data_IF_282103207175
#
_entry.id   IF_282103207175
#
_cell.length_a   1.000
_cell.length_b   1.000
_cell.length_c   1.000
_cell.angle_alpha   90.00
_cell.angle_beta   90.00
_cell.angle_gamma   90.00
#
_symmetry.space_group_name_H-M   'P 1'
#
loop_
_entity.id
_entity.type
_entity.pdbx_description
1 polymer ?
#
# COMPACT_ATOMS: atom_id res chain seq x y z
N UNK A 1 -4.24 45.30 12.66
CA UNK A 1 -4.52 44.46 12.01
C UNK A 1 -3.86 43.63 10.62
N UNK A 2 -2.38 43.02 11.80
CA UNK A 2 -1.57 42.27 10.94
C UNK A 2 -2.01 40.52 11.12
N UNK A 3 -2.58 40.38 12.01
CA UNK A 3 -2.72 38.66 12.51
C UNK A 3 -2.93 37.57 11.35
N UNK A 4 -3.37 38.46 10.10
CA UNK A 4 -4.04 37.88 9.00
C UNK A 4 -2.79 36.80 8.05
N UNK A 5 -2.11 37.78 7.90
CA UNK A 5 -0.49 37.43 7.39
C UNK A 5 0.07 36.04 7.82
N UNK A 6 0.19 36.32 9.19
CA UNK A 6 1.24 35.19 9.55
C UNK A 6 0.27 33.99 10.00
N UNK A 7 -0.84 33.54 10.41
CA UNK A 7 -1.77 32.45 9.94
C UNK A 7 -1.54 31.87 8.82
N UNK A 8 -1.60 32.67 7.64
CA UNK A 8 -1.54 31.92 6.15
C UNK A 8 -0.05 31.23 6.02
N UNK A 9 1.06 32.09 6.77
CA UNK A 9 2.27 31.18 6.71
C UNK A 9 2.50 30.10 7.43
N UNK A 10 1.81 29.73 8.54
CA UNK A 10 1.96 28.06 9.69
C UNK A 10 0.86 27.39 9.20
N UNK A 11 -0.48 27.62 7.90
CA UNK A 11 -1.18 26.69 7.29
C UNK A 11 -0.04 26.51 5.95
N UNK A 12 0.63 27.07 5.59
CA UNK A 12 1.81 26.17 3.85
C UNK A 12 2.79 25.70 4.64
N UNK A 13 3.11 25.73 5.74
CA UNK A 13 4.60 24.93 6.34
C UNK A 13 4.38 23.88 6.34
N UNK A 14 5.16 23.09 5.33
CA UNK A 14 5.25 21.49 5.15
C UNK A 14 4.82 20.48 6.50
N UNK A 15 5.01 20.89 7.24
CA UNK A 15 5.25 20.81 9.23
C UNK A 15 3.71 20.60 9.74
N UNK A 16 2.98 21.18 9.21
CA UNK A 16 1.16 21.91 9.70
C UNK A 16 0.54 21.21 8.50
N UNK A 17 1.27 20.67 7.63
CA UNK A 17 0.11 19.76 7.04
C UNK A 17 -0.02 18.32 7.68
N UNK A 18 -1.18 18.12 8.70
CA UNK A 18 -1.70 16.97 8.45
C UNK A 18 -1.70 16.03 8.03
N UNK A 19 -0.97 15.40 7.14
CA UNK A 19 -1.24 14.31 6.44
C UNK A 19 -2.70 13.36 5.96
N UNK A 20 -3.34 13.71 5.40
CA UNK A 20 -4.84 13.06 5.99
C UNK A 20 -4.90 11.79 5.04
N UNK A 21 -5.56 11.02 5.47
CA UNK A 21 -5.36 9.18 5.37
C UNK A 21 -6.48 9.57 4.08
N UNK A 22 -5.81 9.51 2.59
CA UNK A 22 -6.82 9.45 1.36
C UNK A 22 -7.22 8.50 1.18
N UNK A 23 -8.63 8.44 1.01
CA UNK A 23 -9.72 7.36 0.95
C UNK A 23 -10.18 7.58 -0.75
N UNK A 24 -10.23 6.81 -1.40
CA UNK A 24 -10.83 7.12 -2.97
C UNK A 24 -11.28 5.35 -3.67
N UNK A 25 -11.40 6.09 -4.32
CA UNK A 25 -11.01 4.63 -6.40
C UNK A 25 -10.28 5.36 -7.08
N UNK A 26 -9.08 4.51 -7.08
CA UNK A 26 -8.55 4.90 -7.87
C UNK A 26 -8.93 4.33 -9.57
N UNK A 27 -8.06 5.05 -10.84
CA UNK A 27 -8.77 4.82 -11.94
C UNK A 27 -8.56 2.98 -12.27
N UNK A 28 -9.04 2.49 -13.57
CA UNK A 28 -8.85 1.14 -13.44
C UNK A 28 -9.62 -0.12 -12.49
N UNK A 29 -10.56 0.48 -11.59
CA UNK A 29 -11.20 0.05 -10.59
C UNK A 29 -10.19 -0.26 -9.42
N UNK A 30 -8.85 0.29 -9.09
CA UNK A 30 -8.40 0.13 -7.83
C UNK A 30 -9.00 0.89 -6.73
N UNK A 31 -8.95 0.75 -5.10
CA UNK A 31 -9.44 1.60 -4.27
C UNK A 31 -8.59 1.11 -2.61
N UNK A 32 -8.01 2.76 -2.53
CA UNK A 32 -7.16 2.82 -1.77
C UNK A 32 -7.79 3.57 -0.58
N UNK A 33 -6.63 3.37 1.11
CA UNK A 33 -7.35 4.23 1.51
C UNK A 33 -5.95 3.81 3.25
N UNK A 34 -5.39 5.25 3.36
CA UNK A 34 -4.09 5.41 3.84
C UNK A 34 -3.56 6.34 3.71
N UNK A 35 -2.56 6.64 4.10
CA UNK A 35 -1.67 7.59 3.78
C UNK A 35 -0.47 6.58 3.01
N UNK A 36 0.37 7.20 1.92
CA UNK A 36 1.06 6.91 1.06
C UNK A 36 0.45 5.86 -0.28
N UNK A 37 -1.00 4.80 0.41
CA UNK A 37 -1.36 4.15 -0.25
C UNK A 37 -1.35 4.33 -1.58
N UNK A 38 -1.37 2.62 -3.03
CA UNK A 38 -1.65 3.22 -4.02
C UNK A 38 -0.62 4.15 -4.98
N UNK A 39 0.34 5.15 -4.50
CA UNK A 39 0.82 5.96 -4.57
C UNK A 39 1.61 5.68 -6.43
N UNK A 40 1.82 4.71 -6.62
CA UNK A 40 2.99 4.30 -7.94
C UNK A 40 2.28 2.85 -8.17
N UNK A 41 1.22 2.46 -9.01
CA UNK A 41 0.95 1.15 -9.57
C UNK A 41 0.71 0.86 -11.28
N UNK A 42 1.03 1.93 -11.32
CA UNK A 42 1.62 2.02 -13.01
C UNK A 42 0.14 1.42 -13.99
N UNK A 43 -0.04 0.82 -14.62
CA UNK A 43 -1.39 0.83 -16.12
C UNK A 43 -1.92 -0.68 -14.91
N UNK A 44 -1.84 -0.70 -13.83
CA UNK A 44 -2.24 -1.89 -12.91
C UNK A 44 -4.00 -1.62 -13.05
N UNK A 45 -4.58 -2.72 -12.50
CA UNK A 45 -6.28 -2.37 -12.28
C UNK A 45 -6.69 -3.65 -10.96
N UNK A 46 -7.72 -3.20 -10.54
CA UNK A 46 -8.64 -3.65 -9.63
C UNK A 46 -7.61 -4.38 -7.92
N UNK A 47 -6.66 -3.25 -8.16
CA UNK A 47 -6.40 -3.47 -6.46
C UNK A 47 -6.50 -3.06 -5.75
N UNK A 48 -7.01 -3.71 -3.82
CA UNK A 48 -7.77 -3.02 -2.99
C UNK A 48 -6.52 -2.24 -2.15
N UNK A 49 -5.73 -1.54 -1.65
CA UNK A 49 -5.26 -1.10 -0.47
C UNK A 49 -5.28 -0.13 0.29
N UNK A 50 -5.37 -0.99 1.50
CA UNK A 50 -5.65 -0.46 3.14
C UNK A 50 -4.51 -0.56 3.95
N UNK A 51 -3.90 0.83 4.40
CA UNK A 51 -2.94 1.08 5.52
C UNK A 51 -2.28 2.10 5.14
N UNK A 52 -0.96 2.37 5.75
CA UNK A 52 -0.28 3.38 5.39
C UNK A 52 1.16 2.49 4.46
N UNK A 53 1.09 3.01 3.10
CA UNK A 53 2.17 2.71 2.51
C UNK A 53 1.78 0.87 1.50
N UNK A 54 -0.07 1.09 1.54
CA UNK A 54 -0.55 -0.21 1.40
C UNK A 54 -0.08 0.01 -0.23
N UNK A 55 0.50 -1.37 -1.02
CA UNK A 55 1.09 -1.08 -2.64
C UNK A 55 1.86 0.12 -3.02
N UNK A 56 2.06 0.63 -1.54
CA UNK A 56 3.37 1.97 -2.40
C UNK A 56 3.55 2.24 -3.80
N UNK A 57 4.29 0.76 -3.89
CA UNK A 57 5.72 1.39 -5.00
C UNK A 57 4.95 0.04 -6.16
N UNK A 58 4.58 -0.12 -7.28
CA UNK A 58 4.40 -1.48 -8.02
C UNK A 58 4.10 -0.75 -9.76
N UNK A 59 4.42 -1.84 -10.27
CA UNK A 59 4.93 -2.06 -11.67
C UNK A 59 4.02 -2.56 -13.13
N UNK A 60 2.70 -1.95 -12.92
CA UNK A 60 1.67 -2.29 -14.07
C UNK A 60 0.93 -3.55 -13.38
N UNK A 61 0.94 -4.11 -11.82
CA UNK A 61 0.33 -5.01 -11.47
C UNK A 61 -1.14 -5.01 -11.06
N UNK A 62 -2.03 -5.94 -11.48
CA UNK A 62 -3.39 -6.14 -10.75
C UNK A 62 -4.02 -7.59 -10.04
N UNK A 63 -5.08 -6.67 -9.72
CA UNK A 63 -5.92 -7.97 -8.67
C UNK A 63 -5.22 -8.22 -7.52
N UNK A 64 -4.29 -7.25 -7.14
CA UNK A 64 -3.70 -7.41 -5.62
C UNK A 64 -4.62 -6.75 -4.50
N UNK A 65 -4.63 -7.52 -3.01
CA UNK A 65 -5.43 -7.18 -2.20
C UNK A 65 -4.32 -6.56 -0.96
N UNK A 66 -4.23 -5.78 -0.51
CA UNK A 66 -3.59 -5.31 0.48
C UNK A 66 -3.26 -4.21 1.84
N UNK A 67 -3.87 -5.26 2.51
CA UNK A 67 -4.42 -4.53 4.04
C UNK A 67 -3.39 -4.75 5.51
N UNK A 68 -3.08 -3.39 6.00
CA UNK A 68 -2.29 -3.18 6.91
C UNK A 68 -1.20 -2.20 6.27
N UNK A 69 -0.34 -2.02 7.57
CA UNK A 69 0.88 -0.96 7.16
C UNK A 69 1.57 -1.60 6.59
N UNK A 70 2.66 -1.59 5.35
CA UNK A 70 3.09 -1.67 4.32
C UNK A 70 2.82 -3.41 3.71
N UNK A 71 1.55 -3.33 3.28
CA UNK A 71 1.49 -4.33 2.90
C UNK A 71 1.73 -4.48 1.42
N UNK A 72 2.02 -5.64 0.72
CA UNK A 72 2.69 -5.25 -0.50
C UNK A 72 3.25 -4.08 -1.09
N UNK A 73 3.98 -3.50 -0.05
CA UNK A 73 4.73 -2.46 -0.17
C UNK A 73 5.71 -2.48 -1.61
N UNK A 74 6.20 -3.14 -2.39
CA UNK A 74 7.25 -3.51 -3.63
C UNK A 74 6.62 -4.39 -3.87
N UNK A 75 5.66 -4.66 -4.97
CA UNK A 75 5.65 -6.11 -5.25
C UNK A 75 5.05 -5.85 -7.22
N UNK A 76 6.15 -6.64 -7.70
CA UNK A 76 5.92 -6.34 -9.04
C UNK A 76 5.23 -7.96 -9.63
N UNK A 77 3.84 -8.31 -9.20
CA UNK A 77 3.23 -9.11 -9.54
C UNK A 77 1.89 -9.21 -9.23
N UNK A 78 1.38 -9.86 -10.23
CA UNK A 78 -0.52 -9.89 -9.79
C UNK A 78 -0.99 -10.95 -9.10
N UNK A 79 -2.37 -10.98 -8.65
CA UNK A 79 -3.17 -11.58 -7.84
C UNK A 79 -2.33 -12.25 -6.01
N UNK A 80 -2.12 -11.07 -6.15
CA UNK A 80 -1.53 -11.42 -4.37
C UNK A 80 -2.82 -10.43 -3.42
N UNK A 81 -2.60 -11.65 -2.40
CA UNK A 81 -3.69 -11.08 -1.05
C UNK A 81 -2.90 -11.06 0.20
N UNK A 82 -2.42 -9.61 0.69
CA UNK A 82 -1.39 -9.61 1.94
C UNK A 82 -2.69 -8.57 3.23
N UNK A 83 -2.47 -9.32 4.14
CA UNK A 83 -3.44 -9.23 5.09
C UNK A 83 -2.86 -8.72 6.57
N UNK A 84 -2.02 -7.88 7.04
CA UNK A 84 -0.71 -7.83 8.18
C UNK A 84 -0.49 -6.55 7.56
N UNK A 85 0.54 -6.23 8.68
CA UNK A 85 1.12 -5.15 9.14
C UNK A 85 2.91 -5.88 7.83
N UNK A 86 3.50 -5.26 7.38
CA UNK A 86 4.55 -5.61 6.66
C UNK A 86 4.48 -7.67 6.09
N UNK A 87 3.49 -7.84 5.38
CA UNK A 87 2.87 -8.72 4.93
C UNK A 87 3.40 -8.83 3.20
N UNK A 88 4.24 -9.58 2.81
CA UNK A 88 4.73 -9.46 1.65
C UNK A 88 5.26 -8.38 1.13
N UNK A 89 5.81 -8.05 2.27
CA UNK A 89 6.52 -6.31 1.89
C UNK A 89 7.61 -6.51 0.14
N UNK A 90 8.22 -6.94 0.29
CA UNK A 90 8.52 -7.18 -0.77
C UNK A 90 8.30 -8.36 -2.03
N UNK A 91 7.77 -8.67 -2.81
CA UNK A 91 7.77 -9.75 -4.09
C UNK A 91 7.92 -9.52 -5.22
N UNK A 92 8.71 -9.56 -5.76
CA UNK A 92 9.63 -9.70 -7.54
C UNK A 92 8.79 -10.36 -8.34
N UNK A 93 8.36 -11.49 -8.09
CA UNK A 93 7.72 -12.40 -9.09
C UNK A 93 6.73 -13.85 -8.82
N UNK A 94 6.74 -13.66 -7.29
CA UNK A 94 5.60 -14.71 -6.86
C UNK A 94 4.00 -14.19 -7.45
N UNK A 95 3.73 -14.61 -8.21
CA UNK A 95 1.75 -14.71 -8.36
C UNK A 95 1.16 -15.41 -7.34
N UNK A 96 -0.15 -15.09 -7.29
CA UNK A 96 -1.15 -16.34 -6.66
C UNK A 96 -0.61 -16.45 -5.25
N UNK A 97 0.09 -15.20 -3.84
CA UNK A 97 0.51 -15.93 -2.97
C UNK A 97 -0.87 -15.04 -2.04
N UNK A 98 -0.73 -15.95 -0.98
CA UNK A 98 -2.00 -15.77 0.50
C UNK A 98 -0.87 -15.27 1.33
N UNK A 99 -0.47 -14.19 1.86
CA UNK A 99 -0.04 -13.95 3.37
C UNK A 99 -1.14 -13.52 4.37
N UNK A 100 -1.07 -13.63 5.40
CA UNK A 100 -1.99 -13.52 6.58
C UNK A 100 -0.97 -13.65 8.02
N UNK A 101 -0.62 -12.43 8.52
CA UNK A 101 -0.08 -12.10 9.83
C UNK A 101 1.14 -10.70 9.87
N UNK A 102 1.69 -10.78 10.82
CA UNK A 102 2.67 -9.50 10.79
C UNK A 102 3.63 -9.90 10.13
N UNK A 103 4.48 -9.40 9.76
CA UNK A 103 6.05 -9.71 9.03
C UNK A 103 5.57 -11.40 8.27
N UNK A 104 4.66 -11.50 7.39
CA UNK A 104 4.73 -12.51 7.16
C UNK A 104 4.85 -12.46 5.06
N UNK A 105 6.12 -13.44 5.35
CA UNK A 105 6.68 -14.03 3.91
C UNK A 105 7.18 -12.69 3.07
N UNK A 106 7.93 -11.94 4.08
CA UNK A 106 8.48 -10.60 4.11
C UNK A 106 9.06 -10.47 2.31
N UNK A 107 9.61 -11.56 1.75
CA UNK A 107 10.51 -11.38 0.89
C UNK A 107 10.12 -12.93 0.05
N UNK A 108 9.17 -12.58 -1.62
CA UNK A 108 8.91 -13.29 -2.10
C UNK A 108 9.65 -13.58 -3.85
N UNK A 109 9.90 -14.30 -4.00
CA UNK A 109 10.74 -14.31 -5.42
C UNK A 109 10.25 -15.18 -6.63
N UNK A 110 9.15 -15.70 -5.98
CA UNK A 110 8.27 -16.94 -7.17
C UNK A 110 8.59 -18.40 -6.84
N UNK A 111 9.41 -18.36 -6.04
CA UNK A 111 9.69 -20.17 -5.57
C UNK A 111 8.52 -20.27 -4.33
N UNK A 112 8.24 -19.48 -3.74
CA UNK A 112 7.52 -19.65 -1.92
C UNK A 112 5.95 -20.07 -2.30
N UNK A 113 5.62 -21.01 -1.10
CA UNK A 113 4.46 -21.33 -0.83
C UNK A 113 3.28 -20.49 -1.17
N UNK A 114 2.13 -20.46 -1.97
CA UNK A 114 1.18 -19.38 -1.93
C UNK A 114 0.36 -19.30 -0.99
N UNK A 115 0.49 -20.12 0.03
CA UNK A 115 0.09 -19.70 1.21
C UNK A 115 0.76 -19.99 2.61
N UNK A 116 0.81 -18.62 3.25
CA UNK A 116 1.73 -17.85 4.20
C UNK A 116 0.54 -17.48 5.28
N UNK A 117 0.78 -18.38 6.81
CA UNK A 117 -0.16 -17.97 7.90
C UNK A 117 0.66 -17.63 9.00
N UNK A 118 1.28 -16.66 10.12
CA UNK A 118 1.22 -16.59 11.25
C UNK A 118 0.89 -17.53 11.98
N UNK A 119 1.39 -18.74 12.72
CA UNK A 119 0.02 -19.19 13.81
C UNK A 119 0.12 -18.40 14.89
N UNK A 120 -1.23 -17.82 15.35
CA UNK A 120 -1.41 -17.10 16.84
C UNK A 120 -0.69 -17.86 17.88
#
# INVERSE_FOLDING_TARGET
>A
MVILPVVACFALLPGAQAQVCEDGCGSNFNTFQGDDALISIGAGAGNTAFGWRALFFTSATSFNTAVGGGALALNNSNDNVAVGAAALLTNTAGADNVAVGTDVLVFSNGSDTPLALTPL
#
